data_IF_573474988828
#
_entry.id   IF_573474988828
#
_cell.length_a   1.000
_cell.length_b   1.000
_cell.length_c   1.000
_cell.angle_alpha   90.00
_cell.angle_beta   90.00
_cell.angle_gamma   90.00
#
_symmetry.space_group_name_H-M   'P 1'
#
loop_
_entity.id
_entity.type
_entity.pdbx_description
1 polymer ?
#
# COMPACT_ATOMS: atom_id res chain seq x y z
N UNK A 1 -20.66 12.66 -2.64
CA UNK A 1 -19.43 12.45 -3.04
C UNK A 1 -19.55 11.01 -4.07
N UNK A 2 -19.36 11.18 -5.57
CA UNK A 2 -18.72 10.18 -6.37
C UNK A 2 -17.63 9.37 -6.08
N UNK A 3 -17.80 8.04 -6.82
CA UNK A 3 -17.03 7.08 -6.08
C UNK A 3 -15.26 7.47 -6.52
N UNK A 4 -15.06 8.74 -7.58
CA UNK A 4 -13.72 8.38 -7.61
C UNK A 4 -13.56 10.13 -6.65
N UNK A 5 -14.55 10.65 -6.12
CA UNK A 5 -14.13 11.64 -5.01
C UNK A 5 -13.42 11.19 -3.69
N UNK A 6 -14.26 9.69 -3.58
CA UNK A 6 -13.56 9.00 -2.57
C UNK A 6 -12.10 8.81 -2.62
N UNK A 7 -12.00 8.25 -3.66
CA UNK A 7 -10.66 7.38 -3.99
C UNK A 7 -9.66 8.43 -4.26
N UNK A 8 -10.15 9.79 -4.51
CA UNK A 8 -8.88 10.75 -4.43
C UNK A 8 -8.76 10.85 -3.01
N UNK A 9 -9.76 11.17 -1.76
CA UNK A 9 -9.49 11.57 -0.36
C UNK A 9 -9.04 10.00 -0.28
N UNK A 10 -9.00 8.95 -0.21
CA UNK A 10 -8.31 8.58 -0.03
C UNK A 10 -6.97 8.00 -0.25
N UNK A 11 -6.61 8.68 -1.64
CA UNK A 11 -5.02 8.80 -1.59
C UNK A 11 -4.22 10.47 -1.72
N UNK A 12 -5.11 11.35 -1.04
CA UNK A 12 -4.32 12.23 0.02
C UNK A 12 -3.89 11.89 0.90
N UNK A 13 -3.62 10.60 1.72
CA UNK A 13 -3.02 10.61 2.77
C UNK A 13 -1.67 10.60 2.57
N UNK A 14 -0.79 10.88 3.61
CA UNK A 14 0.60 11.14 3.60
C UNK A 14 1.62 9.81 3.55
N UNK A 15 1.17 8.57 4.40
CA UNK A 15 1.29 7.17 4.48
C UNK A 15 0.35 6.17 3.80
N UNK A 16 0.76 5.01 3.79
CA UNK A 16 -0.15 3.36 3.35
C UNK A 16 -0.06 2.31 4.60
N UNK A 17 -0.58 2.26 5.41
CA UNK A 17 -0.70 0.88 5.65
C UNK A 17 -0.30 -0.60 4.70
N UNK A 18 0.50 -1.31 4.56
CA UNK A 18 0.06 -2.79 3.68
C UNK A 18 0.12 -3.87 4.83
N UNK A 19 -1.46 -4.13 5.43
CA UNK A 19 -1.44 -5.48 5.89
C UNK A 19 -1.30 -6.71 5.28
N UNK A 20 -0.27 -7.83 5.72
CA UNK A 20 -0.06 -8.43 4.81
C UNK A 20 0.91 -8.19 3.75
N UNK A 21 1.76 -7.28 4.05
CA UNK A 21 2.91 -6.93 3.17
C UNK A 21 4.05 -8.23 3.11
N UNK A 22 5.13 -8.43 2.37
CA UNK A 22 5.56 -9.63 2.32
C UNK A 22 6.64 -9.69 1.02
N UNK A 23 7.88 -9.97 0.90
CA UNK A 23 9.04 -9.77 0.03
C UNK A 23 8.70 -10.77 -1.27
N UNK A 24 7.77 -12.18 -0.95
CA UNK A 24 7.45 -13.01 -2.13
C UNK A 24 6.46 -12.34 -3.04
N UNK A 25 7.07 -12.75 -4.33
CA UNK A 25 6.40 -11.90 -5.38
C UNK A 25 4.98 -12.41 -5.38
N UNK A 26 4.95 -13.43 -5.56
CA UNK A 26 3.60 -14.23 -6.30
C UNK A 26 2.72 -13.47 -4.66
N UNK A 27 2.55 -12.68 -3.75
CA UNK A 27 1.94 -13.04 -2.63
C UNK A 27 1.18 -11.10 -3.00
N UNK A 28 0.00 -10.83 -2.95
CA UNK A 28 -0.67 -9.71 -3.53
C UNK A 28 -0.20 -8.58 -2.65
N UNK A 29 0.23 -8.48 -1.13
CA UNK A 29 0.76 -7.78 -0.47
C UNK A 29 1.70 -6.78 -1.29
N UNK A 30 2.77 -8.27 -1.52
CA UNK A 30 3.78 -7.60 -2.76
C UNK A 30 3.73 -6.53 -3.38
N UNK A 31 2.65 -7.17 -4.27
CA UNK A 31 2.40 -6.30 -5.29
C UNK A 31 1.52 -4.96 -5.01
N UNK A 32 1.04 -4.75 -3.74
CA UNK A 32 0.18 -3.45 -3.44
C UNK A 32 1.37 -2.97 -2.53
N UNK A 33 2.67 -3.21 -2.06
CA UNK A 33 3.73 -2.41 -1.50
C UNK A 33 4.61 -1.74 -2.92
N UNK A 34 4.71 -2.64 -3.51
CA UNK A 34 5.82 -2.05 -4.65
C UNK A 34 5.08 -1.15 -5.16
N UNK A 35 3.41 -1.11 -5.63
CA UNK A 35 2.99 -0.32 -6.44
C UNK A 35 3.24 1.20 -5.84
N UNK A 36 3.16 1.05 -4.18
CA UNK A 36 3.27 2.56 -3.63
C UNK A 36 4.49 2.84 -3.91
N UNK A 37 5.29 1.76 -3.65
CA UNK A 37 6.95 2.27 -3.44
C UNK A 37 7.32 2.87 -5.40
N UNK A 38 7.00 2.39 -6.23
CA UNK A 38 7.30 2.62 -7.45
C UNK A 38 6.45 3.90 -8.06
N UNK A 39 5.42 4.59 -6.94
CA UNK A 39 4.74 5.86 -7.65
C UNK A 39 5.17 6.88 -6.39
N UNK A 40 6.24 6.89 -5.60
CA UNK A 40 7.06 6.92 -4.85
C UNK A 40 6.69 7.47 -3.72
N UNK A 41 5.40 6.81 -3.36
CA UNK A 41 4.17 6.79 -2.00
C UNK A 41 4.91 6.49 -1.15
N UNK A 42 5.01 6.96 0.24
CA UNK A 42 5.28 6.09 1.50
C UNK A 42 4.59 5.18 1.67
N UNK A 43 5.10 3.74 2.17
CA UNK A 43 3.89 2.82 2.84
C UNK A 43 4.77 2.09 3.45
N UNK A 44 4.12 1.93 4.46
CA UNK A 44 4.27 0.99 5.73
C UNK A 44 4.21 -0.39 5.39
N UNK A 45 4.97 -1.65 5.49
CA UNK A 45 4.82 -2.92 5.69
C UNK A 45 4.43 -3.33 6.54
N UNK A 46 3.12 -3.87 6.67
CA UNK A 46 2.64 -4.32 8.06
C UNK A 46 2.69 -6.17 8.02
N UNK A 47 3.13 -7.04 8.55
CA UNK A 47 3.72 -8.40 8.65
C UNK A 47 4.33 -8.63 10.01
N UNK A 48 3.44 -9.58 11.09
CA UNK A 48 3.42 -10.34 11.59
C UNK A 48 5.34 -11.02 12.20
N UNK A 49 5.36 -11.67 10.95
CA UNK A 49 6.41 -12.11 10.81
C UNK A 49 7.94 -12.01 10.15
N UNK A 50 7.59 -10.90 9.38
CA UNK A 50 8.78 -10.51 8.71
C UNK A 50 9.73 -9.13 9.93
N UNK A 51 10.96 -9.00 9.81
CA UNK A 51 11.20 -7.79 11.01
C UNK A 51 12.16 -6.92 10.75
#
# INVERSE_FOLDING_TARGET
>A
MSVQEKIDRFLEAEAFGVVGASSKPHKYGYKVLRCYQQNDRRAIPVNPVEK
#
